data_IF_985249859184
#
_entry.id   IF_985249859184
#
_cell.length_a   1.000
_cell.length_b   1.000
_cell.length_c   1.000
_cell.angle_alpha   90.00
_cell.angle_beta   90.00
_cell.angle_gamma   90.00
#
_symmetry.space_group_name_H-M   'P 1'
#
loop_
_entity.id
_entity.type
_entity.pdbx_description
1 polymer ?
#
# COMPACT_ATOMS: atom_id res chain seq x y z
N UNK A 1 -35.98 51.67 12.73
CA UNK A 1 -36.06 50.20 12.00
C UNK A 1 -34.31 49.74 12.19
N UNK A 2 -33.53 49.90 11.95
CA UNK A 2 -32.18 50.24 12.03
C UNK A 2 -31.46 49.55 13.57
N UNK A 3 -32.46 49.95 14.53
CA UNK A 3 -31.69 49.67 15.64
C UNK A 3 -32.09 48.16 16.44
N UNK A 4 -32.81 47.39 15.62
CA UNK A 4 -33.63 46.00 15.76
C UNK A 4 -32.86 45.09 15.72
N UNK A 5 -31.85 45.73 13.99
CA UNK A 5 -30.83 44.57 12.97
C UNK A 5 -29.42 44.23 14.42
N UNK A 6 -29.22 45.58 14.93
CA UNK A 6 -27.73 45.04 15.50
C UNK A 6 -27.68 44.02 16.61
N UNK A 7 -28.94 44.35 17.81
CA UNK A 7 -29.25 43.53 18.69
C UNK A 7 -29.53 41.97 18.37
N UNK A 8 -29.63 41.56 17.33
CA UNK A 8 -29.68 40.40 16.78
C UNK A 8 -28.57 39.38 16.01
N UNK A 9 -27.61 40.62 15.83
CA UNK A 9 -26.23 39.67 15.64
C UNK A 9 -25.83 39.89 16.82
N UNK A 10 -25.23 40.38 17.76
CA UNK A 10 -24.83 40.05 18.84
C UNK A 10 -25.14 38.96 19.57
N UNK A 11 -26.83 38.40 19.56
CA UNK A 11 -27.25 37.00 20.48
C UNK A 11 -27.19 35.94 19.13
N UNK A 12 -26.82 36.12 18.04
CA UNK A 12 -26.71 35.00 17.24
C UNK A 12 -24.91 34.47 17.78
N UNK A 13 -24.20 35.56 17.81
CA UNK A 13 -22.80 35.10 18.23
C UNK A 13 -22.50 34.75 19.67
N UNK A 14 -23.69 35.05 20.55
CA UNK A 14 -23.48 34.33 21.83
C UNK A 14 -24.17 32.82 22.19
N UNK A 15 -24.42 32.42 21.06
CA UNK A 15 -25.93 31.04 21.05
C UNK A 15 -24.75 30.54 20.25
N UNK A 16 -23.67 30.07 20.18
CA UNK A 16 -23.10 29.00 19.48
C UNK A 16 -21.93 28.22 20.95
N UNK A 17 -22.26 27.74 21.26
CA UNK A 17 -21.79 26.81 22.66
C UNK A 17 -20.97 25.33 21.51
N UNK A 18 -19.81 25.45 20.67
CA UNK A 18 -19.44 24.47 20.30
C UNK A 18 -20.06 24.23 18.75
N UNK A 19 -19.61 25.29 18.01
CA UNK A 19 -19.58 25.76 16.36
C UNK A 19 -18.34 25.90 15.99
N UNK A 20 -17.66 24.44 15.24
CA UNK A 20 -16.73 24.76 14.63
C UNK A 20 -16.41 25.70 14.03
N UNK A 21 -15.43 26.88 14.53
CA UNK A 21 -14.84 27.69 14.05
C UNK A 21 -14.11 27.81 12.81
N UNK A 22 -14.83 27.79 11.96
CA UNK A 22 -13.50 27.87 10.39
C UNK A 22 -13.27 28.97 11.00
N UNK A 23 -12.10 29.25 11.78
CA UNK A 23 -11.04 29.99 11.74
C UNK A 23 -10.59 29.76 10.50
N UNK A 24 -10.57 31.12 9.84
CA UNK A 24 -10.29 31.20 8.70
C UNK A 24 -8.49 31.30 8.91
N UNK A 25 -7.77 30.26 8.15
CA UNK A 25 -6.52 30.19 8.48
C UNK A 25 -5.78 31.50 8.00
N UNK A 26 -5.52 32.61 8.59
CA UNK A 26 -4.66 33.57 8.04
C UNK A 26 -3.63 33.09 8.09
N UNK A 27 -3.47 33.23 6.18
CA UNK A 27 -2.33 33.00 5.38
C UNK A 27 -1.19 33.91 5.46
N UNK A 28 -1.39 34.78 6.11
CA UNK A 28 0.13 36.09 6.37
C UNK A 28 0.92 36.00 7.33
N UNK A 29 0.89 34.73 8.24
CA UNK A 29 1.96 34.36 8.79
C UNK A 29 2.30 32.81 9.19
N UNK A 30 3.28 32.14 8.10
CA UNK A 30 3.52 30.85 8.80
C UNK A 30 3.54 30.83 9.99
N UNK A 31 2.73 29.97 10.94
CA UNK A 31 3.35 29.71 11.89
C UNK A 31 3.27 28.13 12.29
N UNK A 32 4.49 28.02 13.19
CA UNK A 32 4.67 26.51 13.47
C UNK A 32 3.57 25.75 14.88
N UNK A 33 2.53 27.03 15.42
CA UNK A 33 1.60 26.90 16.58
C UNK A 33 0.63 25.71 15.85
N UNK A 34 0.11 26.08 14.87
CA UNK A 34 -0.73 24.61 14.00
C UNK A 34 -0.43 23.27 14.44
N UNK A 35 0.97 22.84 13.81
CA UNK A 35 1.57 21.80 14.31
C UNK A 35 2.24 21.45 15.80
N UNK A 36 2.35 22.33 16.86
CA UNK A 36 2.46 22.27 18.10
C UNK A 36 1.01 21.45 18.24
N UNK A 37 0.16 22.03 18.27
CA UNK A 37 -1.34 21.97 18.59
C UNK A 37 -1.90 20.50 17.92
N UNK A 38 -1.46 20.37 16.41
CA UNK A 38 -2.03 19.35 16.10
C UNK A 38 -1.08 18.21 16.83
N UNK A 39 0.30 18.15 17.60
CA UNK A 39 0.67 16.99 18.10
C UNK A 39 0.37 17.06 19.53
N UNK A 40 -0.13 18.25 20.19
CA UNK A 40 -0.13 18.25 21.72
C UNK A 40 -1.63 17.51 21.62
N UNK A 41 -2.98 18.01 21.02
CA UNK A 41 -4.36 17.69 20.60
C UNK A 41 -4.70 16.10 20.40
N UNK A 42 -3.72 15.79 19.49
CA UNK A 42 -4.10 14.56 19.10
C UNK A 42 -2.89 13.17 19.00
N UNK A 43 -3.07 12.38 19.44
CA UNK A 43 -2.16 10.93 19.12
C UNK A 43 -1.19 10.80 18.15
N UNK A 44 -0.92 11.62 17.40
CA UNK A 44 -0.66 12.10 16.19
C UNK A 44 0.98 11.14 15.67
N UNK A 45 1.44 10.64 16.81
CA UNK A 45 2.64 9.83 16.80
C UNK A 45 1.96 8.28 16.78
N UNK A 46 1.03 7.87 17.33
CA UNK A 46 0.60 6.81 17.29
C UNK A 46 -0.24 6.52 15.71
N UNK A 47 -0.85 7.38 14.96
CA UNK A 47 -1.40 7.39 13.88
C UNK A 47 0.17 7.20 12.92
N UNK A 48 1.24 7.92 13.08
CA UNK A 48 2.75 7.83 12.37
C UNK A 48 3.04 6.54 12.48
N UNK A 49 3.23 5.70 13.90
CA UNK A 49 3.56 4.39 13.92
C UNK A 49 2.87 3.61 13.28
N UNK A 50 1.76 3.62 13.17
CA UNK A 50 0.70 2.51 12.65
C UNK A 50 0.58 2.76 11.07
N UNK A 51 1.32 3.94 10.50
CA UNK A 51 1.13 4.01 9.23
C UNK A 51 2.42 3.16 8.59
N UNK A 52 3.60 3.71 9.40
CA UNK A 52 4.65 2.86 9.43
C UNK A 52 4.90 1.68 9.49
N UNK A 53 3.71 0.70 10.17
CA UNK A 53 4.03 -0.61 10.55
C UNK A 53 3.43 -1.21 9.62
N UNK A 54 1.74 -0.36 8.92
CA UNK A 54 1.66 -1.21 7.87
C UNK A 54 1.80 -0.59 6.35
N UNK A 55 2.81 0.44 6.09
CA UNK A 55 3.28 0.51 5.28
C UNK A 55 4.54 -0.45 4.89
N UNK A 56 5.36 -0.68 5.93
CA UNK A 56 6.40 -1.42 5.82
C UNK A 56 5.97 -2.78 5.75
N UNK A 57 4.97 -3.52 6.50
CA UNK A 57 4.71 -5.04 6.54
C UNK A 57 4.14 -5.20 5.24
N UNK A 58 3.38 -4.50 4.55
CA UNK A 58 2.93 -4.62 3.40
C UNK A 58 3.55 -4.60 2.27
N UNK A 59 4.71 -3.89 2.23
CA UNK A 59 5.87 -3.80 1.30
C UNK A 59 6.71 -4.95 1.51
N UNK A 60 7.03 -5.74 2.66
CA UNK A 60 7.97 -6.81 2.52
C UNK A 60 7.03 -7.87 2.12
N UNK A 61 5.93 -8.10 2.76
CA UNK A 61 5.06 -8.59 2.37
C UNK A 61 4.57 -8.73 1.07
N UNK A 62 4.63 -7.68 -0.23
CA UNK A 62 4.50 -7.41 -1.39
C UNK A 62 5.40 -8.04 -2.40
N UNK A 63 6.92 -7.32 -1.60
CA UNK A 63 8.17 -7.83 -2.14
C UNK A 63 8.42 -9.46 -2.00
N UNK A 64 7.83 -10.31 -0.99
CA UNK A 64 8.15 -11.40 -0.77
C UNK A 64 7.28 -12.24 -1.94
N UNK A 65 5.63 -12.16 -1.45
CA UNK A 65 4.93 -13.13 -2.25
C UNK A 65 4.93 -12.48 -3.74
N UNK A 66 5.26 -11.47 -4.41
CA UNK A 66 5.37 -11.41 -5.75
C UNK A 66 6.72 -11.64 -6.19
N UNK A 67 8.07 -12.00 -5.65
CA UNK A 67 8.83 -12.44 -6.01
C UNK A 67 8.34 -13.96 -6.42
N UNK A 68 8.23 -14.57 -5.08
CA UNK A 68 7.95 -16.06 -5.29
C UNK A 68 6.66 -16.44 -6.12
N UNK A 69 5.49 -15.77 -6.58
CA UNK A 69 4.78 -16.07 -7.66
C UNK A 69 5.76 -15.79 -8.38
N UNK A 70 6.48 -14.34 -9.37
CA UNK A 70 6.96 -14.02 -10.39
C UNK A 70 8.06 -14.80 -10.36
N UNK A 71 8.78 -15.83 -10.00
CA UNK A 71 10.24 -16.55 -10.22
C UNK A 71 9.53 -18.19 -10.85
N UNK A 72 8.24 -18.77 -10.59
CA UNK A 72 8.04 -19.73 -11.20
C UNK A 72 7.41 -19.50 -12.39
N UNK A 73 6.64 -18.12 -12.68
CA UNK A 73 6.14 -18.07 -13.66
C UNK A 73 7.23 -17.42 -14.76
N UNK A 74 8.46 -17.62 -14.72
CA UNK A 74 9.41 -16.49 -15.44
C UNK A 74 10.32 -17.84 -15.91
N UNK A 75 10.65 -18.70 -15.24
CA UNK A 75 11.76 -19.96 -15.05
C UNK A 75 11.16 -21.11 -15.43
N UNK A 76 10.27 -21.35 -14.35
CA UNK A 76 9.92 -22.74 -14.45
C UNK A 76 8.67 -23.17 -16.16
N UNK A 77 8.76 -24.31 -16.07
CA UNK A 77 7.86 -25.04 -17.06
C UNK A 77 6.93 -26.18 -16.41
N UNK A 78 5.65 -25.27 -16.70
CA UNK A 78 5.07 -26.16 -16.30
C UNK A 78 3.38 -25.90 -17.24
N UNK A 79 2.36 -26.48 -17.03
CA UNK A 79 1.10 -26.82 -17.77
C UNK A 79 0.74 -25.72 -17.03
N UNK A 80 -0.54 -24.94 -18.04
CA UNK A 80 -0.73 -23.70 -17.98
C UNK A 80 -0.25 -22.44 -17.56
N UNK A 81 0.94 -22.39 -17.52
CA UNK A 81 1.62 -21.20 -16.97
C UNK A 81 1.26 -19.92 -17.70
N UNK A 82 0.80 -20.29 -19.11
CA UNK A 82 0.28 -18.76 -19.96
C UNK A 82 -1.17 -18.84 -19.68
N UNK A 83 -1.54 -19.80 -19.36
CA UNK A 83 -3.03 -19.08 -18.71
C UNK A 83 -2.82 -18.66 -17.37
N UNK A 84 -2.24 -18.52 -16.70
CA UNK A 84 -2.12 -18.24 -15.48
C UNK A 84 -1.41 -16.89 -15.64
N UNK A 85 -0.44 -16.16 -16.21
CA UNK A 85 -0.02 -15.34 -16.72
C UNK A 85 -1.38 -14.49 -17.31
N UNK A 86 -1.86 -15.21 -17.97
CA UNK A 86 -2.98 -14.19 -18.82
C UNK A 86 -4.41 -14.06 -17.71
N UNK A 87 -4.24 -14.91 -16.91
CA UNK A 87 -4.88 -14.51 -15.46
C UNK A 87 -4.71 -12.60 -15.02
N UNK A 88 -3.28 -13.03 -14.31
CA UNK A 88 -2.50 -12.49 -13.43
C UNK A 88 -2.87 -10.63 -14.31
N UNK A 89 -2.29 -11.12 -15.51
CA UNK A 89 -2.44 -9.53 -16.69
C UNK A 89 -4.04 -8.92 -16.55
N UNK A 90 -5.41 -9.99 -16.88
CA UNK A 90 -6.49 -9.40 -16.91
C UNK A 90 -6.93 -8.74 -15.70
N UNK A 91 -6.33 -9.14 -14.26
CA UNK A 91 -6.73 -8.58 -12.90
C UNK A 91 -5.83 -7.01 -13.05
N UNK A 92 -4.84 -7.01 -13.67
CA UNK A 92 -4.28 -5.36 -13.61
C UNK A 92 -5.31 -4.91 -14.37
N UNK A 93 -6.25 -5.25 -15.09
CA UNK A 93 -7.24 -4.38 -16.26
C UNK A 93 -8.32 -3.78 -15.34
N UNK A 94 -8.50 -4.78 -14.00
CA UNK A 94 -9.24 -4.59 -12.88
C UNK A 94 -9.18 -3.29 -12.29
N UNK A 95 -10.33 -2.06 -12.45
CA UNK A 95 -9.78 -0.85 -11.46
C UNK A 95 -10.14 -1.09 -9.90
N UNK A 96 -9.55 -0.77 -9.05
CA UNK A 96 -9.48 -1.42 -7.76
C UNK A 96 -10.60 -0.76 -6.92
N UNK A 97 -11.37 0.33 -7.51
CA UNK A 97 -12.38 1.09 -7.08
C UNK A 97 -13.61 -0.31 -7.07
N UNK A 98 -13.79 -0.59 -8.21
CA UNK A 98 -14.89 -2.09 -8.21
C UNK A 98 -14.11 -3.28 -7.35
N UNK A 99 -13.48 -3.27 -6.68
CA UNK A 99 -13.33 -4.60 -5.58
C UNK A 99 -13.10 -4.29 -4.11
N UNK A 100 -13.30 -2.98 -4.53
CA UNK A 100 -13.16 -2.00 -2.86
C UNK A 100 -14.29 -2.42 -2.11
N UNK A 101 -15.09 -2.31 -2.31
CA UNK A 101 -16.60 -3.07 -1.79
C UNK A 101 -16.58 -4.97 -1.22
N UNK A 102 -16.35 -5.56 -2.14
CA UNK A 102 -16.60 -6.74 -1.86
C UNK A 102 -15.05 -7.36 -1.27
N UNK A 103 -14.17 -6.52 -1.10
CA UNK A 103 -12.99 -6.88 -0.19
C UNK A 103 -13.04 -6.51 1.57
N UNK A 104 -13.60 -5.64 1.51
CA UNK A 104 -14.58 -4.73 2.64
C UNK A 104 -15.48 -5.85 3.28
N UNK A 105 -16.52 -6.50 2.40
CA UNK A 105 -17.08 -7.59 2.80
C UNK A 105 -16.49 -8.73 3.37
N UNK A 106 -15.34 -9.30 2.83
CA UNK A 106 -14.30 -10.49 2.53
C UNK A 106 -14.04 -9.83 4.23
N UNK A 107 -13.15 -8.98 4.46
CA UNK A 107 -12.37 -8.32 5.64
C UNK A 107 -13.01 -8.43 7.15
N UNK A 108 -14.74 -8.21 6.61
CA UNK A 108 -15.68 -8.09 7.75
C UNK A 108 -15.70 -9.77 8.00
N UNK A 109 -15.63 -10.44 7.09
CA UNK A 109 -16.47 -11.80 7.56
C UNK A 109 -15.53 -12.83 8.17
N UNK A 110 -14.17 -12.15 7.79
CA UNK A 110 -12.82 -13.17 8.40
C UNK A 110 -12.54 -12.26 9.70
N UNK A 111 -13.64 -11.71 10.66
CA UNK A 111 -13.34 -10.82 11.41
C UNK A 111 -12.14 -9.60 11.78
N UNK A 112 -11.68 -9.29 10.57
CA UNK A 112 -10.43 -8.73 10.86
C UNK A 112 -10.82 -6.80 10.54
N UNK A 113 -12.52 -6.77 10.66
CA UNK A 113 -12.48 -5.11 10.69
C UNK A 113 -12.06 -4.66 11.98
N UNK A 114 -11.19 -3.51 11.88
CA UNK A 114 -10.40 -2.45 12.80
C UNK A 114 -9.38 -3.05 12.97
N UNK A 115 -9.11 -4.01 12.06
CA UNK A 115 -7.25 -4.37 12.24
C UNK A 115 -6.12 -3.48 11.38
N UNK A 116 -4.79 -3.77 12.04
CA UNK A 116 -3.79 -3.25 10.77
C UNK A 116 -3.75 -4.53 9.67
N UNK A 117 -4.85 -5.39 9.74
CA UNK A 117 -4.09 -6.62 8.83
C UNK A 117 -4.84 -6.53 7.98
N UNK A 118 -6.44 -6.07 8.19
CA UNK A 118 -6.99 -5.75 7.12
C UNK A 118 -6.55 -4.96 6.27
N UNK A 119 -5.49 -3.82 6.22
CA UNK A 119 -5.15 -3.32 5.34
C UNK A 119 -3.38 -3.94 4.68
N UNK A 120 -3.25 -5.08 5.52
CA UNK A 120 -1.63 -5.45 5.08
C UNK A 120 -1.99 -6.57 3.88
N UNK A 121 -2.90 -7.90 4.44
CA UNK A 121 -3.45 -8.83 3.47
C UNK A 121 -4.33 -8.39 2.26
N UNK A 122 -4.70 -8.00 1.34
CA UNK A 122 -5.18 -7.23 0.30
C UNK A 122 -4.08 -7.07 -0.69
N UNK A 123 -2.64 -5.99 0.06
CA UNK A 123 -1.68 -5.71 -0.58
C UNK A 123 -0.87 -6.32 -0.76
N UNK A 124 -0.17 -7.65 -0.05
CA UNK A 124 0.59 -8.46 -0.07
C UNK A 124 1.07 -9.60 -1.16
N UNK A 125 -0.12 -9.10 -1.99
CA UNK A 125 0.19 -9.90 -3.50
C UNK A 125 -0.60 -8.79 -4.44
N UNK A 126 0.27 -8.04 -4.90
CA UNK A 126 -0.39 -7.48 -6.56
C UNK A 126 -0.10 -7.84 -7.50
N UNK A 127 -1.43 -7.98 -8.58
CA UNK A 127 -0.80 -8.60 -9.58
C UNK A 127 0.33 -7.81 -10.54
N UNK A 128 0.41 -6.61 -10.44
CA UNK A 128 0.89 -5.78 -11.04
C UNK A 128 2.78 -5.98 -10.85
N UNK A 129 2.85 -6.53 -9.53
CA UNK A 129 3.98 -6.74 -9.08
C UNK A 129 4.23 -8.16 -9.50
N UNK A 130 3.63 -8.55 -9.13
CA UNK A 130 3.81 -10.25 -9.73
C UNK A 130 4.63 -9.88 -11.80
N UNK A 131 3.63 -9.10 -12.42
CA UNK A 131 3.86 -9.58 -13.97
C UNK A 131 5.45 -8.42 -13.75
N UNK A 132 5.69 -7.61 -13.48
CA UNK A 132 6.81 -6.58 -13.41
C UNK A 132 8.18 -7.55 -13.32
N UNK A 133 7.85 -8.20 -11.74
CA UNK A 133 8.79 -8.50 -11.27
C UNK A 133 8.85 -10.37 -12.22
N UNK A 134 7.93 -10.73 -12.99
CA UNK A 134 8.35 -11.88 -13.81
C UNK A 134 9.02 -11.14 -14.94
N UNK A 135 9.03 -9.66 -15.31
CA UNK A 135 9.66 -9.25 -16.53
C UNK A 135 11.15 -9.33 -16.16
N UNK A 136 11.16 -8.46 -14.94
CA UNK A 136 12.46 -8.96 -14.50
C UNK A 136 13.32 -9.79 -14.14
N UNK A 137 12.89 -10.82 -13.76
CA UNK A 137 13.56 -12.08 -13.84
C UNK A 137 13.64 -12.99 -15.26
N UNK A 138 12.90 -12.50 -15.98
CA UNK A 138 12.74 -13.27 -18.04
C UNK A 138 14.18 -12.60 -18.01
N UNK A 139 14.49 -11.51 -18.22
CA UNK A 139 15.76 -10.69 -18.19
C UNK A 139 17.03 -11.16 -17.62
N UNK A 140 17.03 -11.92 -16.85
CA UNK A 140 18.12 -12.40 -16.20
C UNK A 140 18.75 -13.50 -17.03
N UNK A 141 20.33 -13.73 -16.64
CA UNK A 141 21.00 -14.61 -18.36
C UNK A 141 20.61 -15.86 -18.20
N UNK A 142 20.39 -17.02 -18.51
CA UNK A 142 20.34 -18.50 -18.25
C UNK A 142 21.30 -19.03 -17.71
N UNK A 143 22.25 -18.73 -17.99
CA UNK A 143 23.73 -18.78 -17.88
C UNK A 143 24.24 -18.83 -16.14
N UNK A 144 23.50 -17.86 -15.64
CA UNK A 144 23.63 -17.73 -13.63
C UNK A 144 22.57 -18.55 -13.56
N UNK A 145 21.77 -19.13 -13.85
CA UNK A 145 21.15 -20.31 -12.84
C UNK A 145 21.43 -21.53 -12.96
N UNK A 146 22.18 -21.17 -14.51
CA UNK A 146 23.07 -22.86 -15.07
C UNK A 146 24.14 -23.51 -14.27
N UNK A 147 24.78 -22.05 -13.50
CA UNK A 147 26.43 -22.27 -12.48
C UNK A 147 25.73 -22.97 -11.49
N UNK A 148 24.39 -21.65 -11.14
CA UNK A 148 23.92 -22.28 -9.65
C UNK A 148 23.36 -23.27 -9.21
N UNK A 149 22.74 -24.08 -10.72
CA UNK A 149 22.86 -25.50 -10.47
C UNK A 149 23.50 -26.33 -10.50
N UNK A 150 24.60 -26.16 -11.32
CA UNK A 150 26.03 -26.67 -11.07
C UNK A 150 26.90 -26.91 -9.54
N UNK A 151 26.74 -25.63 -8.78
CA UNK A 151 26.83 -25.57 -7.81
C UNK A 151 25.79 -26.16 -6.83
N UNK A 152 24.71 -26.96 -7.08
CA UNK A 152 23.84 -27.70 -5.86
C UNK A 152 23.09 -26.68 -5.53
N UNK A 153 22.56 -25.04 -6.07
CA UNK A 153 21.88 -24.99 -5.41
C UNK A 153 20.26 -25.76 -5.45
N UNK A 154 19.32 -25.07 -4.79
CA UNK A 154 17.92 -25.76 -5.14
C UNK A 154 17.20 -24.69 -5.53
N UNK A 155 15.53 -25.11 -6.42
CA UNK A 155 15.01 -23.81 -6.99
C UNK A 155 14.66 -22.93 -5.98
N UNK A 156 14.32 -22.74 -4.79
CA UNK A 156 14.56 -21.93 -3.44
C UNK A 156 16.07 -20.77 -3.32
N UNK A 157 16.95 -21.85 -3.51
CA UNK A 157 18.68 -20.95 -3.72
C UNK A 157 18.84 -20.57 -4.75
N UNK A 158 18.43 -20.63 -6.13
CA UNK A 158 18.42 -20.15 -7.35
C UNK A 158 17.65 -18.52 -6.94
N UNK A 159 16.44 -18.55 -6.77
CA UNK A 159 15.86 -17.60 -6.63
C UNK A 159 16.13 -16.96 -5.65
N UNK A 160 16.56 -16.88 -4.45
CA UNK A 160 17.22 -16.22 -2.85
C UNK A 160 18.57 -16.01 -3.52
N UNK A 161 19.57 -16.25 -3.93
CA UNK A 161 20.97 -15.95 -4.27
C UNK A 161 21.65 -15.58 -5.69
N UNK A 162 20.28 -15.85 -6.58
CA UNK A 162 20.47 -15.11 -7.86
C UNK A 162 19.31 -14.71 -8.63
N UNK A 163 18.27 -14.52 -8.49
CA UNK A 163 16.88 -14.17 -9.32
C UNK A 163 16.54 -12.14 -8.34
N UNK A 164 16.35 -12.85 -6.89
CA UNK A 164 16.95 -11.65 -5.50
C UNK A 164 17.59 -10.55 -5.87
N UNK A 165 19.10 -10.75 -6.06
CA UNK A 165 20.38 -10.22 -5.87
C UNK A 165 19.99 -9.49 -7.87
N UNK A 166 19.77 -10.23 -8.45
CA UNK A 166 19.74 -10.05 -10.27
C UNK A 166 18.70 -8.77 -10.42
N UNK A 167 17.49 -8.53 -9.78
CA UNK A 167 16.47 -7.85 -9.99
C UNK A 167 16.19 -6.73 -8.81
N UNK A 168 17.45 -6.79 -8.37
CA UNK A 168 17.29 -5.61 -7.20
C UNK A 168 17.02 -4.63 -7.74
N UNK A 169 17.32 -3.95 -8.90
CA UNK A 169 16.56 -2.70 -9.27
C UNK A 169 15.26 -2.35 -9.24
N UNK A 170 14.85 -3.43 -10.04
CA UNK A 170 12.87 -3.64 -10.11
C UNK A 170 12.21 -3.84 -8.57
N UNK A 171 13.24 -4.47 -7.79
CA UNK A 171 12.49 -4.64 -6.92
C UNK A 171 12.17 -3.37 -5.62
N UNK A 172 13.20 -2.05 -6.19
CA UNK A 172 13.38 -1.45 -4.81
C UNK A 172 12.16 -0.25 -5.80
N UNK A 173 12.08 -0.69 -7.41
CA UNK A 173 10.88 0.61 -7.75
C UNK A 173 9.11 -0.27 -7.60
N UNK A 174 9.01 -1.76 -6.83
CA UNK A 174 7.95 -1.91 -6.32
C UNK A 174 7.15 -1.27 -5.10
#
# INVERSE_FOLDING_TARGET
LKHCSARNAEQLEAKEPGGVAHRFIDRSQPSLEAYQRLFADNPMLGYIRNSAIVSGLAVLANLLFCSLAAYPLARMRFAGRGLVLALVVATILIPFQVVMIPLYLLMVQLGLRNTLWALIIPQAATAFGIFLLRQSFAGVPVELEEAARIDGCTPLGEWWNVMIPAARADLITL
#
